data_IF_084503417338
#
_entry.id   IF_084503417338
#
_cell.length_a   1.000
_cell.length_b   1.000
_cell.length_c   1.000
_cell.angle_alpha   90.00
_cell.angle_beta   90.00
_cell.angle_gamma   90.00
#
_symmetry.space_group_name_H-M   'P 1'
#
loop_
_entity.id
_entity.type
_entity.pdbx_description
1 polymer ?
#
# COMPACT_ATOMS: atom_id res chain seq x y z
N UNK A 1 0.97 5.21 18.07
CA UNK A 1 0.71 4.88 17.03
C UNK A 1 1.48 3.63 16.78
N UNK A 2 1.23 2.90 16.25
CA UNK A 2 2.18 1.93 15.60
C UNK A 2 3.25 2.18 14.58
N UNK A 3 4.40 1.98 14.28
CA UNK A 3 5.39 2.21 13.58
C UNK A 3 4.20 1.58 12.16
N UNK A 4 3.79 0.40 11.79
CA UNK A 4 3.40 -0.04 10.71
C UNK A 4 2.30 0.85 10.29
N UNK A 5 1.43 1.50 11.27
CA UNK A 5 0.35 2.19 10.82
C UNK A 5 0.78 4.08 10.86
N UNK A 6 1.94 4.18 10.66
CA UNK A 6 2.58 5.33 10.63
C UNK A 6 3.24 4.82 8.90
N UNK A 7 3.69 4.13 8.78
CA UNK A 7 3.96 2.89 7.92
C UNK A 7 2.87 3.69 6.65
N UNK A 8 1.82 2.99 6.78
CA UNK A 8 0.49 2.99 5.62
C UNK A 8 0.08 4.39 5.44
N UNK A 9 0.01 5.10 6.73
CA UNK A 9 -0.38 6.91 6.69
C UNK A 9 0.59 7.85 5.87
N UNK A 10 1.44 7.58 5.41
CA UNK A 10 2.51 8.20 4.73
C UNK A 10 2.31 7.61 3.43
N UNK A 11 2.26 6.15 3.20
CA UNK A 11 1.91 5.11 1.95
C UNK A 11 0.47 6.07 1.49
N UNK A 12 -0.38 6.19 2.22
CA UNK A 12 -1.42 6.51 1.78
C UNK A 12 -1.31 8.23 0.80
N UNK A 13 -0.89 9.03 2.26
CA UNK A 13 -0.49 10.21 2.02
C UNK A 13 0.72 10.53 0.64
N UNK A 14 1.67 9.58 -0.46
CA UNK A 14 2.23 9.65 -0.83
C UNK A 14 1.45 9.51 -2.02
N UNK A 15 1.10 8.30 -2.09
CA UNK A 15 -0.24 7.88 -3.47
C UNK A 15 -1.61 9.22 -3.79
N UNK A 16 -1.58 9.36 -2.63
CA UNK A 16 -2.80 10.67 -2.91
C UNK A 16 -2.17 11.84 -3.83
N UNK A 17 -0.91 11.98 -3.77
CA UNK A 17 -0.70 12.91 -5.11
C UNK A 17 -0.06 12.76 -5.99
N UNK A 18 -0.50 11.24 -6.83
CA UNK A 18 -0.28 11.40 -7.99
C UNK A 18 -2.39 11.20 -7.92
N UNK A 19 -2.72 12.24 -9.41
CA UNK A 19 -3.75 11.99 -10.07
C UNK A 19 -3.94 10.93 -10.97
N UNK A 20 -3.14 9.78 -11.52
CA UNK A 20 -3.22 9.28 -12.04
C UNK A 20 -1.63 8.37 -12.08
N UNK A 21 -1.98 6.97 -12.29
CA UNK A 21 -0.92 6.27 -12.07
C UNK A 21 -0.71 5.28 -13.64
N UNK A 22 -1.37 5.99 -14.51
CA UNK A 22 -1.05 5.09 -16.16
C UNK A 22 -1.09 4.36 -16.13
N UNK A 23 -0.66 3.28 -17.25
CA UNK A 23 -0.99 2.15 -17.59
C UNK A 23 0.02 0.80 -16.84
N UNK A 24 0.78 1.58 -16.02
CA UNK A 24 2.00 0.65 -14.86
C UNK A 24 2.28 1.04 -13.85
N UNK A 25 1.01 1.09 -12.63
CA UNK A 25 1.30 1.44 -11.98
C UNK A 25 2.24 1.04 -10.78
N UNK A 26 2.73 -0.14 -10.70
CA UNK A 26 4.00 -1.12 -10.55
C UNK A 26 4.94 -0.44 -10.71
N UNK A 27 5.34 0.61 -11.89
CA UNK A 27 6.72 1.47 -11.88
C UNK A 27 6.49 2.51 -10.87
N UNK A 28 5.93 2.78 -9.88
CA UNK A 28 5.57 3.38 -8.49
C UNK A 28 6.30 2.70 -7.71
N UNK A 29 6.69 1.58 -7.09
CA UNK A 29 6.61 1.02 -6.00
C UNK A 29 8.20 1.36 -5.51
N UNK A 30 9.14 1.05 -6.86
CA UNK A 30 10.29 1.22 -6.35
C UNK A 30 10.68 3.06 -6.03
N UNK A 31 10.14 3.86 -6.27
CA UNK A 31 10.25 5.48 -5.24
C UNK A 31 9.08 5.45 -4.28
N UNK A 32 8.26 5.03 -4.15
CA UNK A 32 7.16 4.62 -2.54
C UNK A 32 8.66 4.12 -1.80
N UNK A 33 9.12 2.94 -2.03
CA UNK A 33 9.93 2.14 -0.99
C UNK A 33 10.86 3.12 -0.38
N UNK A 34 11.74 3.79 -1.78
CA UNK A 34 12.80 4.93 -1.09
C UNK A 34 11.99 5.87 -0.24
N UNK A 35 11.15 6.44 -0.50
CA UNK A 35 10.46 7.63 -0.12
C UNK A 35 9.97 7.01 1.63
N UNK A 36 9.72 5.66 1.93
CA UNK A 36 9.48 5.22 2.94
C UNK A 36 10.62 4.21 3.52
N UNK A 37 11.81 4.45 3.04
CA UNK A 37 13.03 3.68 3.37
C UNK A 37 12.68 4.02 5.46
N UNK A 38 13.03 4.91 5.59
CA UNK A 38 13.02 5.63 7.10
C UNK A 38 11.83 4.65 8.02
N UNK A 39 10.67 4.29 7.37
CA UNK A 39 9.20 4.20 8.39
C UNK A 39 9.62 2.36 8.12
N UNK A 40 10.50 2.30 7.09
CA UNK A 40 10.59 0.39 6.95
C UNK A 40 12.18 0.02 7.11
N UNK A 41 12.91 0.91 7.33
CA UNK A 41 13.73 0.11 8.43
C UNK A 41 13.55 0.28 9.96
N UNK A 42 12.60 1.34 10.31
CA UNK A 42 12.03 1.33 11.77
C UNK A 42 11.23 0.57 12.23
N UNK A 43 10.48 -0.41 11.26
CA UNK A 43 10.06 -1.73 11.50
C UNK A 43 11.25 -2.29 11.64
N UNK A 44 11.83 -2.87 10.56
CA UNK A 44 12.86 -4.03 11.09
C UNK A 44 13.75 -3.88 12.35
N UNK A 45 14.14 -2.72 12.65
CA UNK A 45 15.26 -1.93 13.97
C UNK A 45 14.18 -2.79 15.03
N UNK A 46 13.07 -2.67 15.70
CA UNK A 46 12.16 -3.15 16.29
C UNK A 46 12.12 -4.77 16.40
N UNK A 47 11.83 -4.86 15.07
CA UNK A 47 11.45 -6.17 14.35
C UNK A 47 10.34 -7.16 15.64
N UNK A 48 9.56 -6.23 15.84
CA UNK A 48 8.04 -6.62 16.53
C UNK A 48 6.97 -7.48 16.03
N UNK A 49 6.71 -8.84 16.04
CA UNK A 49 5.71 -9.50 15.76
C UNK A 49 4.35 -8.73 15.28
N UNK A 50 4.15 -8.08 16.55
CA UNK A 50 3.07 -6.86 15.83
C UNK A 50 2.64 -5.99 14.90
N UNK A 51 3.92 -5.49 14.80
CA UNK A 51 3.99 -4.76 13.26
C UNK A 51 3.88 -5.64 11.57
N UNK A 52 4.36 -7.03 12.24
CA UNK A 52 4.32 -7.42 10.89
C UNK A 52 3.37 -7.96 10.54
N UNK A 53 2.37 -8.29 11.81
CA UNK A 53 1.09 -8.60 11.61
C UNK A 53 0.23 -7.75 10.74
N UNK A 54 0.57 -6.59 11.26
CA UNK A 54 -0.45 -5.04 11.04
C UNK A 54 -0.13 -4.97 9.63
N UNK A 55 1.17 -5.39 8.85
CA UNK A 55 1.31 -5.23 7.56
C UNK A 55 1.13 -6.25 7.10
N UNK A 56 0.85 -7.60 7.04
CA UNK A 56 0.28 -8.53 6.60
C UNK A 56 -1.19 -8.22 6.91
N UNK A 57 -1.72 -7.66 7.29
CA UNK A 57 -3.63 -7.75 7.55
C UNK A 57 -3.55 -6.25 6.58
N UNK A 58 -2.96 -5.64 6.11
CA UNK A 58 -3.34 -4.50 5.37
C UNK A 58 -2.93 -4.88 4.16
N UNK A 59 -1.56 -5.77 3.87
CA UNK A 59 -1.26 -6.65 2.72
C UNK A 59 -2.77 -7.10 2.05
N UNK A 60 -3.52 -8.05 2.82
CA UNK A 60 -4.81 -8.60 2.61
C UNK A 60 -5.74 -8.01 2.51
N UNK A 61 -6.10 -6.78 2.96
CA UNK A 61 -6.91 -5.61 2.65
C UNK A 61 -6.71 -5.16 1.39
N UNK A 62 -5.49 -4.96 1.22
CA UNK A 62 -4.93 -4.46 -0.48
C UNK A 62 -5.59 -5.21 -2.00
N UNK A 63 -5.09 -6.67 -1.15
CA UNK A 63 -5.67 -7.42 -2.13
C UNK A 63 -7.16 -7.52 -2.44
N UNK A 64 -7.94 -8.01 -1.58
CA UNK A 64 -9.49 -7.95 -1.19
C UNK A 64 -9.71 -6.70 -1.95
N UNK A 65 -9.06 -5.69 -1.94
CA UNK A 65 -9.96 -4.09 -2.54
C UNK A 65 -9.56 -4.35 -4.09
N UNK A 66 -8.39 -4.68 -4.57
CA UNK A 66 -7.97 -4.85 -5.81
C UNK A 66 -8.86 -5.68 -6.66
N UNK A 67 -9.39 -6.73 -5.85
CA UNK A 67 -10.16 -7.90 -6.19
C UNK A 67 -11.56 -7.31 -6.90
N UNK A 68 -12.15 -6.57 -5.53
CA UNK A 68 -13.35 -5.97 -5.83
C UNK A 68 -13.32 -4.90 -6.87
N UNK A 69 -12.32 -4.11 -6.97
CA UNK A 69 -12.04 -2.86 -8.17
C UNK A 69 -12.16 -3.61 -9.80
N UNK A 70 -11.44 -4.61 -9.44
CA UNK A 70 -11.61 -5.37 -10.65
C UNK A 70 -12.74 -5.81 -11.20
N UNK A 71 -13.28 -6.62 -10.37
CA UNK A 71 -15.18 -6.90 -10.58
C UNK A 71 -16.23 -5.49 -11.39
N UNK A 72 -15.49 -4.77 -10.27
CA UNK A 72 -16.46 -3.74 -10.35
C UNK A 72 -16.26 -3.21 -11.96
N UNK A 73 -15.14 -3.09 -12.55
CA UNK A 73 -14.49 -3.00 -14.12
C UNK A 73 -15.08 -4.09 -14.80
N UNK A 74 -14.83 -4.99 -14.60
CA UNK A 74 -15.77 -5.95 -15.65
C UNK A 74 -16.81 -6.38 -15.45
N UNK A 75 -17.66 -5.49 -14.66
CA UNK A 75 -19.10 -5.31 -14.97
C UNK A 75 -19.85 -4.39 -15.24
N UNK A 76 -18.80 -3.04 -15.40
CA UNK A 76 -19.12 -1.78 -16.35
C UNK A 76 -18.72 -1.76 -17.75
N UNK A 77 -17.95 -2.57 -17.98
CA UNK A 77 -17.64 -3.31 -19.42
C UNK A 77 -18.69 -3.89 -20.33
N UNK A 78 -19.53 -4.51 -19.56
CA UNK A 78 -20.71 -5.41 -20.23
C UNK A 78 -22.00 -5.00 -20.40
N UNK A 79 -22.13 -3.83 -20.50
CA UNK A 79 -23.43 -2.60 -20.71
C UNK A 79 -23.59 -1.41 -21.83
#
# INVERSE_FOLDING_TARGET
MSRATQLFKKLDKLLSKHDTFGDSPEAFVDEMLDKLDDEIKAIHDKNKPEHWAAIYVERDRARIKTAVLNKVMDRSSSG
#
